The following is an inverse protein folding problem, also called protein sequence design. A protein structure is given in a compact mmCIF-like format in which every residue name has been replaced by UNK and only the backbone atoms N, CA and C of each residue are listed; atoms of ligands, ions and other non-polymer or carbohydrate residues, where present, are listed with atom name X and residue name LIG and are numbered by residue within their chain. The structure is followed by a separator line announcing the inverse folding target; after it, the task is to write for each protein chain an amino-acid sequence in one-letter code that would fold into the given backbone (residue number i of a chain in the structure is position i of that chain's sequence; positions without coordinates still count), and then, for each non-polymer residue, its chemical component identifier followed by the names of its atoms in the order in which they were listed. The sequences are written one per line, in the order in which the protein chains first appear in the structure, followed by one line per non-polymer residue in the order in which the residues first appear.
data_IF_537341491811
#
_entry.id   IF_537341491811
#
_cell.length_a   1.000
_cell.length_b   1.000
_cell.length_c   1.000
_cell.angle_alpha   90.00
_cell.angle_beta   90.00
_cell.angle_gamma   90.00
#
_symmetry.space_group_name_H-M   'P 1'
#
loop_
_entity.id
_entity.type
_entity.pdbx_description
1 polymer ?
#
# COMPACT_ATOMS: atom_id res chain seq x y z
N UNK A 1 -1.66 1.35 22.38
CA UNK A 1 -0.62 2.02 21.73
C UNK A 1 -1.08 1.87 20.68
N UNK A 2 -0.79 2.46 19.35
CA UNK A 2 -1.01 2.38 18.24
C UNK A 2 0.80 2.11 17.68
N UNK A 3 0.14 1.80 16.52
CA UNK A 3 1.67 1.53 15.31
C UNK A 3 2.08 2.71 14.87
N UNK A 4 3.26 2.88 14.54
CA UNK A 4 3.10 4.19 13.89
C UNK A 4 3.48 4.32 12.53
N UNK A 5 3.92 5.23 12.02
CA UNK A 5 3.69 5.35 10.47
C UNK A 5 3.76 7.00 10.30
N UNK A 6 4.85 6.91 9.09
CA UNK A 6 4.80 8.76 8.86
C UNK A 6 3.67 9.35 8.55
N UNK A 7 2.66 8.86 8.26
CA UNK A 7 1.68 9.96 8.07
C UNK A 7 0.24 9.06 8.58
N UNK A 8 -0.47 9.90 8.50
CA UNK A 8 -2.12 9.75 8.95
C UNK A 8 -3.15 9.97 8.57
N UNK A 9 -4.17 9.64 8.28
CA UNK A 9 -5.33 10.10 7.55
C UNK A 9 -6.72 9.77 8.50
N UNK A 10 -7.13 11.09 8.40
CA UNK A 10 -8.48 11.37 9.12
C UNK A 10 -9.58 11.44 8.44
N UNK A 11 -9.64 12.03 7.15
CA UNK A 11 -10.39 12.80 6.18
C UNK A 11 -11.54 12.00 5.58
N UNK A 12 -12.79 11.34 5.45
CA UNK A 12 -13.11 10.41 4.79
C UNK A 12 -12.66 10.10 3.37
N UNK A 13 -12.63 11.35 2.61
CA UNK A 13 -11.89 11.15 1.35
C UNK A 13 -10.66 10.11 1.54
N UNK A 14 -10.27 10.86 1.97
CA UNK A 14 -8.25 10.06 2.37
C UNK A 14 -8.63 8.98 2.18
N UNK A 15 -9.34 8.10 3.84
CA UNK A 15 -9.52 7.14 3.74
C UNK A 15 -10.06 6.15 2.69
N UNK A 16 -11.26 6.81 2.37
CA UNK A 16 -12.31 6.07 1.17
C UNK A 16 -11.07 5.85 -0.18
N UNK A 17 -9.77 6.60 -0.38
CA UNK A 17 -8.97 6.75 -1.54
C UNK A 17 -8.10 5.71 -1.15
N UNK A 18 -7.49 5.48 0.17
CA UNK A 18 -7.11 4.16 0.46
C UNK A 18 -7.77 2.98 0.65
N UNK A 19 -9.06 2.73 1.13
CA UNK A 19 -9.83 1.93 1.25
C UNK A 19 -10.17 1.25 -0.58
N UNK A 20 -10.26 2.07 -1.33
CA UNK A 20 -10.20 1.60 -2.52
C UNK A 20 -8.53 0.88 -3.43
N UNK A 21 -7.53 1.68 -3.10
CA UNK A 21 -6.25 0.93 -2.98
C UNK A 21 -6.23 -0.34 -2.93
N UNK A 22 -6.87 -0.59 -1.68
CA UNK A 22 -6.77 -1.91 -0.91
C UNK A 22 -7.05 -2.77 -1.55
N UNK A 23 -8.38 -2.48 -2.16
CA UNK A 23 -9.48 -3.36 -3.43
C UNK A 23 -8.67 -3.80 -4.47
N UNK A 24 -7.66 -3.02 -4.96
CA UNK A 24 -6.67 -3.13 -6.18
C UNK A 24 -5.22 -4.18 -5.95
N UNK A 25 -5.47 -4.40 -4.51
CA UNK A 25 -4.23 -5.25 -4.31
C UNK A 25 -4.63 -6.60 -3.38
N UNK A 26 -5.04 -7.50 -4.27
CA UNK A 26 -5.85 -8.65 -3.63
C UNK A 26 -3.67 -9.36 -3.58
N UNK A 27 -3.78 -10.48 -2.75
CA UNK A 27 -2.82 -10.95 -2.11
C UNK A 27 -2.35 -12.09 -3.66
N UNK A 28 -1.08 -12.56 -3.73
CA UNK A 28 -0.59 -12.55 -4.89
C UNK A 28 -0.63 -12.27 -6.31
N UNK A 29 -1.16 -10.55 -6.17
CA UNK A 29 -1.25 -10.10 -7.13
C UNK A 29 -0.15 -9.47 -7.96
N UNK A 30 0.40 -9.14 -9.28
CA UNK A 30 1.43 -9.05 -9.27
C UNK A 30 1.34 -7.30 -9.84
N UNK A 31 1.89 -6.29 -9.36
CA UNK A 31 1.32 -4.78 -9.85
C UNK A 31 2.52 -3.96 -10.10
N UNK A 32 2.18 -2.77 -10.36
CA UNK A 32 3.22 -1.33 -9.93
C UNK A 32 2.75 -0.40 -9.40
N UNK A 33 3.02 -0.38 -8.58
CA UNK A 33 2.43 1.37 -7.48
C UNK A 33 3.03 2.12 -8.25
N UNK A 34 2.60 3.26 -8.21
CA UNK A 34 2.97 4.40 -8.23
C UNK A 34 2.78 5.79 -7.67
N UNK A 35 3.77 5.71 -7.03
CA UNK A 35 4.04 6.78 -6.02
C UNK A 35 3.71 8.12 -6.46
N UNK A 36 3.13 9.11 -5.14
CA UNK A 36 2.62 10.86 -5.17
C UNK A 36 4.40 11.34 -5.66
N UNK A 37 5.00 10.75 -5.13
CA UNK A 37 6.71 11.67 -5.84
C UNK A 37 6.93 11.15 -6.84
N UNK A 38 6.18 10.20 -7.72
CA UNK A 38 6.71 9.69 -9.50
C UNK A 38 7.13 8.46 -9.61
N UNK A 39 7.90 8.05 -8.17
CA UNK A 39 8.23 6.88 -8.17
C UNK A 39 7.68 5.91 -8.40
N UNK A 40 8.33 4.26 -9.04
CA UNK A 40 7.27 3.07 -9.07
C UNK A 40 8.12 2.32 -8.76
N UNK A 41 7.32 0.58 -8.24
CA UNK A 41 7.78 0.11 -7.04
C UNK A 41 6.76 -1.07 -8.19
N UNK A 42 7.61 -2.22 -8.46
CA UNK A 42 6.75 -3.53 -9.09
C UNK A 42 7.18 -4.79 -8.01
N UNK A 43 6.06 -5.39 -8.17
CA UNK A 43 6.44 -6.76 -7.28
C UNK A 43 5.05 -7.54 -7.27
N UNK A 44 4.99 -8.45 -6.20
CA UNK A 44 3.94 -9.27 -5.99
C UNK A 44 3.36 -8.88 -4.34
N UNK A 45 2.08 -8.76 -4.69
CA UNK A 45 1.48 -8.61 -3.20
C UNK A 45 1.61 -9.41 -2.31
N UNK A 46 1.96 -9.86 -0.91
CA UNK A 46 2.14 -10.59 -0.39
C UNK A 46 1.08 -11.24 0.18
N UNK A 47 0.24 -9.71 0.69
CA UNK A 47 -0.88 -10.29 1.03
C UNK A 47 -1.47 -9.18 1.20
N UNK A 48 -3.01 -9.10 0.81
CA UNK A 48 -3.94 -7.79 0.64
C UNK A 48 -4.06 -6.94 2.02
N UNK A 49 -3.04 -5.60 1.74
CA UNK A 49 -3.75 -4.67 2.89
C UNK A 49 -4.54 -4.40 3.76
N UNK A 50 -4.48 -4.25 4.93
CA UNK A 50 -5.80 -3.79 5.82
C UNK A 50 -5.57 -2.19 6.02
N UNK A 51 -6.89 -1.75 5.94
CA UNK A 51 -6.65 -0.45 6.90
C UNK A 51 -6.60 -0.37 8.05
N UNK A 52 -5.64 0.27 8.98
CA UNK A 52 -5.21 0.15 10.56
C UNK A 52 -5.22 1.46 10.96
N UNK A 53 -5.64 1.47 12.12
CA UNK A 53 -5.21 2.73 12.64
C UNK A 53 -3.51 3.25 13.46
N UNK A 54 -3.23 4.34 12.99
CA UNK A 54 -1.70 4.42 13.23
C UNK A 54 -1.63 5.80 14.22
N UNK A 55 -0.12 6.23 14.56
CA UNK A 55 0.22 7.35 14.84
C UNK A 55 1.25 7.35 14.76
N UNK A 56 1.05 8.89 13.86
CA UNK A 56 2.49 9.25 13.23
C UNK A 56 3.17 10.28 14.42
N UNK A 57 4.34 10.92 13.92
CA UNK A 57 5.51 11.33 14.84
C UNK A 57 5.14 12.16 15.73
N UNK A 58 4.19 12.91 15.57
CA UNK A 58 3.28 14.11 16.16
C UNK A 58 2.13 13.63 17.34
N UNK A 59 1.73 11.88 17.44
CA UNK A 59 1.17 11.65 18.28
C UNK A 59 -0.39 11.59 17.45
N UNK A 60 -0.43 12.52 16.39
CA UNK A 60 -1.73 12.07 16.05
C UNK A 60 -2.39 10.85 15.42
N UNK A 61 -3.42 10.46 15.50
CA UNK A 61 -3.73 9.38 15.18
C UNK A 61 -4.78 9.00 14.00
N UNK A 62 -4.96 8.50 13.27
CA UNK A 62 -5.43 7.85 12.04
C UNK A 62 -5.23 6.95 11.24
N UNK A 63 -5.87 6.71 9.76
CA UNK A 63 -5.30 5.45 9.37
C UNK A 63 -4.75 5.76 8.44
N UNK A 64 -4.30 4.33 7.83
CA UNK A 64 -3.15 4.29 7.32
C UNK A 64 -3.15 2.76 6.10
N UNK A 65 -2.51 2.25 5.46
CA UNK A 65 -2.46 0.74 5.13
C UNK A 65 -0.75 0.64 4.94
N UNK A 66 -0.38 -0.37 5.04
CA UNK A 66 1.16 -0.97 4.47
C UNK A 66 1.24 -1.93 3.90
N UNK A 67 1.62 -1.65 2.26
CA UNK A 67 1.64 -2.48 1.81
C UNK A 67 3.39 -3.84 1.33
N UNK A 68 3.39 -5.06 1.69
CA UNK A 68 4.33 -5.38 1.45
C UNK A 68 4.66 -5.96 -0.02
N UNK A 69 5.63 -5.88 -0.79
CA UNK A 69 5.45 -6.67 -2.21
C UNK A 69 7.04 -7.57 -2.05
N UNK A 70 6.72 -8.69 -2.57
CA UNK A 70 8.04 -9.46 -2.49
C UNK A 70 7.93 -9.40 -4.26
N UNK A 71 9.49 -10.18 -4.98
CA UNK A 71 9.99 -10.64 -5.64
C UNK A 71 10.10 -11.99 -5.62
N UNK A 72 9.31 -13.07 -6.05
CA UNK A 72 10.15 -14.38 -6.12
C UNK A 72 11.18 -14.69 -6.65
N UNK A 73 11.21 -13.80 -7.89
CA UNK A 73 12.71 -14.56 -8.51
C UNK A 73 13.65 -13.63 -8.21
N UNK A 74 13.78 -12.91 -7.18
CA UNK A 74 15.06 -12.61 -6.81
C UNK A 74 14.80 -12.13 -5.27
N UNK A 75 14.62 -13.35 -4.63
CA UNK A 75 14.86 -13.38 -2.85
C UNK A 75 15.55 -12.93 -2.67
N UNK A 76 16.13 -12.37 -1.68
CA UNK A 76 14.94 -11.86 -0.19
C UNK A 76 14.50 -10.39 -0.77
N UNK A 77 14.36 -10.16 -1.66
CA UNK A 77 13.96 -8.42 -2.39
C UNK A 77 12.31 -8.32 -1.61
N UNK A 78 12.38 -7.11 -0.85
CA UNK A 78 11.23 -6.85 -0.59
C UNK A 78 11.16 -5.48 -0.46
N UNK A 79 9.81 -4.76 -0.61
CA UNK A 79 9.70 -3.20 -0.24
C UNK A 79 8.12 -2.55 0.52
N UNK A 80 8.67 -1.92 1.37
CA UNK A 80 7.28 -1.58 2.33
C UNK A 80 6.68 -0.01 1.83
N UNK A 81 5.83 0.06 1.61
CA UNK A 81 4.86 0.92 0.96
C UNK A 81 3.73 1.18 1.71
N UNK A 82 3.25 2.44 1.97
CA UNK A 82 2.38 3.33 2.84
C UNK A 82 1.29 3.24 1.16
N UNK A 83 0.05 3.30 1.53
CA UNK A 83 -0.82 3.42 0.80
C UNK A 83 -1.40 4.75 0.56
N UNK A 84 -1.16 5.18 1.64
CA UNK A 84 -1.57 7.09 1.48
C UNK A 84 -0.47 7.90 0.74
N UNK A 85 1.03 7.08 0.43
CA UNK A 85 1.62 7.58 -0.79
C UNK A 85 1.45 7.04 -2.20
N UNK A 86 0.51 5.91 -2.26
CA UNK A 86 0.65 5.42 -3.52
C UNK A 86 -0.50 6.43 -4.63
N UNK A 87 -0.23 6.87 -5.28
CA UNK A 87 -1.03 7.57 -6.61
C UNK A 87 -2.35 7.04 -6.94
N UNK A 88 -1.93 5.61 -8.11
CA UNK A 88 -2.43 4.54 -7.90
C UNK A 88 -1.71 3.20 -8.53
N UNK A 89 -2.60 1.62 -8.81
CA UNK A 89 -1.61 0.69 -8.94
C UNK A 89 -1.93 0.35 -10.45
N UNK A 90 -0.97 -0.33 -10.99
CA UNK A 90 -1.18 -0.88 -12.18
C UNK A 90 -1.24 -2.24 -11.86
N UNK A 91 -1.84 -3.12 -12.96
CA UNK A 91 -2.20 -4.71 -12.43
C UNK A 91 -1.41 -4.97 -13.69
N UNK A 92 -0.02 -5.99 -13.53
CA UNK A 92 1.01 -6.21 -14.33
C UNK A 92 0.54 -8.11 -14.53
N UNK A 93 -0.69 -8.49 -13.82
CA UNK A 93 -0.90 -10.02 -13.84
C UNK A 93 -1.22 -9.80 -15.50
N UNK A 94 -1.56 -10.92 -16.44
CA UNK A 94 -1.92 -11.05 -17.52
C UNK A 94 -3.30 -11.65 -17.27
N UNK A 95 -3.91 -10.68 -18.11
CA UNK A 95 -6.09 -11.04 -17.66
C UNK A 95 -5.94 -12.20 -17.91
N UNK A 96 -7.07 -12.53 -16.93
CA UNK A 96 -7.87 -14.15 -16.72
C UNK A 96 -8.69 -14.32 -17.96
N UNK A 97 -8.68 -15.25 -19.12
CA UNK A 97 -9.41 -15.51 -20.29
C UNK A 97 -10.61 -16.41 -19.62
#
# INVERSE_FOLDING_TARGET
MGRNATDVYVEPDEIARIEQLVMQLPSQARVRVILRNGDAISGTVTERPALQLYEDARGVEGFNAELRLDDPQAPPWQAYVWLGDIERVDRLDPPVI
#
